data_IF_060690972787
#
_entry.id   IF_060690972787
#
_cell.length_a   1.000
_cell.length_b   1.000
_cell.length_c   1.000
_cell.angle_alpha   90.00
_cell.angle_beta   90.00
_cell.angle_gamma   90.00
#
_symmetry.space_group_name_H-M   'P 1'
#
loop_
_entity.id
_entity.type
_entity.pdbx_description
1 polymer ?
#
# COMPACT_ATOMS: atom_id res chain seq x y z
N UNK A 1 -41.85 26.99 -50.97
CA UNK A 1 -40.34 27.16 -50.46
C UNK A 1 -39.93 26.11 -51.14
N UNK A 2 -38.88 26.87 -52.48
CA UNK A 2 -37.72 25.97 -52.69
C UNK A 2 -36.79 25.39 -52.03
N UNK A 3 -36.48 23.87 -52.24
CA UNK A 3 -35.43 23.56 -51.41
C UNK A 3 -34.20 24.00 -51.86
N UNK A 4 -33.99 24.97 -51.02
CA UNK A 4 -32.14 25.76 -51.65
C UNK A 4 -31.13 24.26 -50.96
N UNK A 5 -30.91 23.49 -52.31
CA UNK A 5 -29.64 22.41 -52.24
C UNK A 5 -28.64 23.17 -53.44
N UNK A 6 -27.77 22.54 -52.90
CA UNK A 6 -26.44 23.00 -53.98
C UNK A 6 -25.78 21.68 -54.22
N UNK A 7 -25.73 21.39 -55.41
CA UNK A 7 -24.92 19.80 -55.66
C UNK A 7 -23.80 20.65 -56.98
N UNK A 8 -22.71 20.42 -56.60
CA UNK A 8 -21.36 20.89 -58.04
C UNK A 8 -20.52 19.65 -58.02
N UNK A 9 -20.41 18.84 -59.23
CA UNK A 9 -19.50 17.84 -59.00
C UNK A 9 -20.18 16.82 -59.88
N UNK A 10 -19.09 15.44 -60.63
CA UNK A 10 -19.67 14.49 -61.42
C UNK A 10 -20.26 13.69 -60.77
N UNK A 11 -21.82 13.49 -60.65
CA UNK A 11 -23.09 12.56 -59.53
C UNK A 11 -22.96 12.48 -58.15
N UNK A 12 -23.00 14.39 -58.18
CA UNK A 12 -22.89 15.14 -56.67
C UNK A 12 -24.06 14.89 -56.95
N UNK A 13 -25.09 14.62 -55.32
CA UNK A 13 -26.31 14.36 -54.88
C UNK A 13 -26.75 15.45 -53.50
N UNK A 14 -27.71 16.34 -53.85
CA UNK A 14 -28.14 17.30 -52.23
C UNK A 14 -29.69 16.89 -52.27
N UNK A 15 -30.37 16.15 -51.58
CA UNK A 15 -31.59 16.02 -51.37
C UNK A 15 -32.37 16.39 -50.59
N UNK A 16 -31.46 16.81 -49.26
CA UNK A 16 -31.92 17.23 -48.19
C UNK A 16 -32.43 18.66 -48.37
N UNK A 17 -33.43 19.16 -47.53
CA UNK A 17 -33.35 20.83 -47.86
C UNK A 17 -32.16 21.67 -47.09
N UNK A 18 -31.67 22.41 -47.96
CA UNK A 18 -30.90 22.97 -47.36
C UNK A 18 -29.69 22.57 -47.71
N UNK A 19 -29.69 21.37 -48.18
CA UNK A 19 -27.65 20.41 -48.07
C UNK A 19 -27.05 21.03 -49.27
N UNK A 20 -26.10 20.69 -49.38
CA UNK A 20 -25.06 21.40 -49.93
C UNK A 20 -24.29 20.05 -50.12
N UNK A 21 -23.98 19.54 -51.46
CA UNK A 21 -22.69 18.73 -52.00
C UNK A 21 -21.91 19.29 -53.03
N UNK A 22 -20.35 19.04 -52.74
CA UNK A 22 -19.70 19.35 -53.96
C UNK A 22 -18.68 18.34 -53.68
N UNK A 23 -18.28 17.46 -54.74
CA UNK A 23 -16.89 17.11 -55.34
C UNK A 23 -17.88 15.78 -55.78
N UNK A 24 -16.72 14.94 -57.04
CA UNK A 24 -17.63 13.88 -57.38
C UNK A 24 -18.14 12.47 -56.57
N UNK A 25 -19.31 12.43 -57.00
CA UNK A 25 -20.07 11.62 -55.75
C UNK A 25 -20.11 11.78 -54.76
N UNK A 26 -19.95 13.15 -54.40
CA UNK A 26 -20.57 13.62 -52.88
C UNK A 26 -21.88 13.83 -52.67
N UNK A 27 -22.17 13.19 -51.67
CA UNK A 27 -23.66 12.92 -51.34
C UNK A 27 -24.22 13.65 -50.00
N UNK A 28 -25.41 14.64 -49.83
CA UNK A 28 -25.39 15.62 -48.67
C UNK A 28 -27.15 15.18 -48.67
N UNK A 29 -27.53 13.74 -48.06
CA UNK A 29 -28.85 13.31 -48.50
C UNK A 29 -30.00 13.80 -47.24
N UNK A 30 -29.51 14.08 -46.00
CA UNK A 30 -30.10 14.78 -44.87
C UNK A 30 -30.24 16.37 -45.05
N UNK A 31 -31.33 17.05 -44.01
CA UNK A 31 -31.93 18.71 -43.67
C UNK A 31 -30.58 19.25 -42.99
N UNK A 32 -29.76 20.28 -43.95
CA UNK A 32 -28.81 21.31 -43.73
C UNK A 32 -27.62 20.54 -43.68
N UNK A 33 -27.33 18.85 -44.04
CA UNK A 33 -26.14 18.81 -44.48
C UNK A 33 -25.32 19.22 -45.71
N UNK A 34 -23.96 18.96 -45.30
CA UNK A 34 -22.71 19.88 -45.86
C UNK A 34 -21.53 18.02 -46.31
N UNK A 35 -21.74 17.67 -47.58
CA UNK A 35 -20.63 16.88 -48.32
C UNK A 35 -19.77 17.77 -48.83
N UNK A 36 -18.01 17.86 -48.12
CA UNK A 36 -17.00 18.32 -49.32
C UNK A 36 -16.18 17.35 -49.63
N UNK A 37 -15.75 17.14 -50.62
CA UNK A 37 -15.29 16.08 -50.90
C UNK A 37 -15.35 14.97 -52.09
N UNK A 38 -14.52 14.10 -52.49
CA UNK A 38 -14.81 12.87 -53.60
C UNK A 38 -15.38 12.09 -52.65
N UNK A 39 -16.49 11.36 -52.89
CA UNK A 39 -17.03 10.36 -52.21
C UNK A 39 -17.51 10.37 -50.32
N UNK A 40 -17.54 12.01 -50.50
CA UNK A 40 -18.06 12.50 -49.32
C UNK A 40 -19.26 11.97 -49.10
N UNK A 41 -19.58 12.01 -47.61
CA UNK A 41 -21.44 11.50 -47.40
C UNK A 41 -21.92 12.12 -46.29
N UNK A 42 -22.55 13.09 -45.48
CA UNK A 42 -23.30 13.67 -44.78
C UNK A 42 -24.65 13.04 -45.00
N UNK A 43 -25.20 12.10 -43.95
CA UNK A 43 -26.60 11.78 -44.13
C UNK A 43 -27.30 12.10 -42.70
N UNK A 44 -26.71 12.85 -41.58
CA UNK A 44 -26.72 13.34 -40.41
C UNK A 44 -27.69 14.79 -40.65
N UNK A 45 -28.67 14.86 -39.94
CA UNK A 45 -29.50 15.79 -40.33
C UNK A 45 -28.45 17.41 -39.65
N UNK A 46 -28.23 18.01 -40.45
CA UNK A 46 -26.81 19.31 -39.69
C UNK A 46 -25.85 18.68 -39.74
N UNK A 47 -25.45 17.42 -40.35
CA UNK A 47 -23.76 16.96 -40.43
C UNK A 47 -23.20 17.51 -41.68
N UNK A 48 -21.92 17.11 -41.35
CA UNK A 48 -20.57 17.89 -42.15
C UNK A 48 -19.87 16.73 -42.01
N UNK A 49 -19.56 16.86 -43.69
CA UNK A 49 -18.32 15.58 -43.86
C UNK A 49 -17.23 16.17 -45.06
N UNK A 50 -16.38 16.58 -44.60
CA UNK A 50 -15.48 17.39 -45.23
C UNK A 50 -13.89 16.39 -45.61
N UNK A 51 -13.47 15.83 -47.18
CA UNK A 51 -12.45 15.12 -46.97
C UNK A 51 -12.72 14.23 -47.88
N UNK A 52 -12.01 13.70 -48.84
CA UNK A 52 -12.60 12.36 -49.25
C UNK A 52 -12.88 11.11 -48.99
N UNK A 53 -13.93 10.53 -49.28
CA UNK A 53 -14.58 9.66 -48.62
C UNK A 53 -15.26 10.00 -46.90
N UNK A 54 -15.23 11.32 -46.54
CA UNK A 54 -15.36 11.45 -45.11
C UNK A 54 -17.15 11.55 -44.56
N UNK A 55 -17.23 10.73 -43.66
CA UNK A 55 -18.81 10.18 -43.78
C UNK A 55 -19.53 10.55 -42.32
N UNK A 56 -20.30 11.64 -42.51
CA UNK A 56 -20.53 11.84 -41.11
C UNK A 56 -22.84 11.65 -40.98
N UNK A 57 -22.69 10.48 -40.69
CA UNK A 57 -23.63 9.53 -40.59
C UNK A 57 -24.34 10.74 -39.06
N UNK A 58 -24.13 10.33 -38.48
CA UNK A 58 -24.81 10.84 -37.11
C UNK A 58 -25.56 12.31 -37.16
N UNK A 59 -26.58 13.10 -36.33
CA UNK A 59 -27.61 13.87 -36.27
C UNK A 59 -26.79 14.88 -35.47
N UNK A 60 -26.21 15.84 -36.34
CA UNK A 60 -25.10 16.97 -35.91
C UNK A 60 -23.90 16.56 -35.71
N UNK A 61 -23.58 15.31 -36.60
CA UNK A 61 -22.11 14.90 -36.48
C UNK A 61 -20.92 15.78 -37.40
N UNK A 62 -19.49 15.89 -37.18
CA UNK A 62 -19.01 16.44 -38.28
C UNK A 62 -17.45 15.26 -38.66
N UNK A 63 -17.62 15.15 -39.27
CA UNK A 63 -16.51 14.39 -39.97
C UNK A 63 -15.44 15.14 -41.09
N UNK A 64 -14.31 15.45 -40.31
CA UNK A 64 -13.49 15.98 -41.34
C UNK A 64 -11.64 15.50 -41.78
N UNK A 65 -11.64 14.87 -42.28
CA UNK A 65 -10.69 14.08 -43.09
C UNK A 65 -10.96 13.08 -44.03
N UNK A 66 -9.73 12.83 -44.67
CA UNK A 66 -10.07 11.20 -45.21
C UNK A 66 -10.42 10.11 -45.03
N UNK A 67 -11.55 9.95 -45.54
CA UNK A 67 -11.92 8.37 -44.58
C UNK A 67 -12.49 8.46 -42.72
N UNK A 68 -12.54 10.09 -42.57
CA UNK A 68 -12.98 10.35 -41.52
C UNK A 68 -14.58 9.90 -40.89
N UNK A 69 -14.91 9.39 -40.24
CA UNK A 69 -16.51 8.72 -39.86
C UNK A 69 -16.98 9.16 -38.44
N UNK A 70 -17.80 9.83 -38.27
CA UNK A 70 -18.32 9.99 -37.22
C UNK A 70 -19.80 9.85 -37.26
N UNK A 71 -20.50 8.44 -36.81
CA UNK A 71 -21.35 7.97 -36.86
C UNK A 71 -22.54 8.08 -35.31
N UNK A 72 -21.85 8.81 -34.34
CA UNK A 72 -22.54 9.06 -33.23
C UNK A 72 -23.58 10.59 -33.28
N UNK A 73 -24.63 10.90 -32.45
CA UNK A 73 -25.19 12.21 -33.07
C UNK A 73 -23.99 12.76 -31.74
N UNK A 74 -23.92 14.01 -32.45
CA UNK A 74 -23.29 15.46 -32.00
C UNK A 74 -21.65 15.18 -31.75
N UNK A 75 -21.28 14.17 -32.86
CA UNK A 75 -19.87 13.27 -32.55
C UNK A 75 -19.17 14.11 -33.61
N UNK A 76 -17.67 14.65 -33.61
CA UNK A 76 -16.74 15.16 -34.43
C UNK A 76 -15.87 13.84 -34.55
N UNK A 77 -15.09 13.85 -35.68
CA UNK A 77 -14.20 13.19 -35.81
C UNK A 77 -13.26 13.90 -36.57
N UNK A 78 -11.59 14.05 -36.48
CA UNK A 78 -10.93 15.23 -37.02
C UNK A 78 -9.66 14.54 -37.34
N UNK A 79 -8.67 14.62 -38.42
CA UNK A 79 -8.64 13.71 -38.97
C UNK A 79 -8.63 12.22 -39.57
N UNK A 80 -7.02 11.55 -40.70
CA UNK A 80 -7.14 11.08 -41.86
C UNK A 80 -7.47 9.54 -40.53
N UNK A 81 -8.50 9.18 -41.16
CA UNK A 81 -9.38 7.50 -40.30
C UNK A 81 -9.86 7.71 -39.09
N UNK A 82 -10.06 9.32 -38.65
CA UNK A 82 -10.76 9.36 -37.22
C UNK A 82 -12.48 8.54 -37.22
N UNK A 83 -12.18 7.93 -35.95
CA UNK A 83 -13.63 7.57 -35.89
C UNK A 83 -14.37 7.57 -34.69
N UNK A 84 -15.85 8.45 -35.03
CA UNK A 84 -15.95 9.02 -33.60
C UNK A 84 -17.53 8.32 -33.83
N UNK A 85 -17.67 6.89 -33.01
CA UNK A 85 -19.36 6.04 -33.25
C UNK A 85 -19.99 6.23 -31.96
N UNK A 86 -19.47 6.81 -30.64
CA UNK A 86 -20.51 7.07 -29.67
C UNK A 86 -21.46 8.56 -29.41
N UNK A 87 -22.40 9.12 -29.29
CA UNK A 87 -23.33 10.28 -29.48
C UNK A 87 -22.38 10.98 -28.35
N UNK A 88 -21.47 12.71 -29.05
CA UNK A 88 -21.07 13.69 -28.16
C UNK A 88 -19.55 13.01 -27.99
N UNK A 89 -19.10 11.80 -29.10
CA UNK A 89 -17.88 11.34 -28.72
C UNK A 89 -16.84 12.68 -29.87
N UNK A 90 -15.75 13.03 -29.09
CA UNK A 90 -14.86 13.91 -30.32
C UNK A 90 -13.51 12.94 -29.88
N UNK A 91 -13.32 12.65 -31.69
CA UNK A 91 -11.99 11.95 -32.00
C UNK A 91 -10.98 12.93 -32.67
N UNK A 92 -9.39 13.17 -32.34
CA UNK A 92 -9.12 13.65 -33.16
C UNK A 92 -7.81 12.67 -33.13
N UNK A 93 -7.27 12.23 -34.82
CA UNK A 93 -6.51 11.23 -35.37
C UNK A 93 -5.10 11.45 -34.67
N UNK A 94 -4.34 10.65 -34.46
CA UNK A 94 -3.22 10.37 -34.23
C UNK A 94 -1.96 11.16 -33.49
N UNK A 95 -3.05 11.87 -32.11
CA UNK A 95 -2.49 12.26 -30.95
C UNK A 95 -1.26 11.13 -30.40
N UNK A 96 -1.13 10.18 -30.45
CA UNK A 96 -0.55 8.93 -30.12
C UNK A 96 0.32 9.18 -30.88
N UNK A 97 0.57 9.21 -31.81
CA UNK A 97 1.70 9.20 -32.82
C UNK A 97 2.38 10.54 -33.00
N UNK A 98 1.33 11.60 -32.77
CA UNK A 98 2.32 13.06 -32.50
C UNK A 98 3.14 13.05 -31.21
N UNK A 99 2.84 12.17 -30.65
CA UNK A 99 3.74 12.39 -29.24
C UNK A 99 5.32 12.93 -29.22
N UNK A 100 5.90 11.62 -30.07
CA UNK A 100 7.12 11.92 -30.48
C UNK A 100 7.70 12.97 -31.18
N UNK A 101 6.85 13.91 -31.85
CA UNK A 101 7.28 14.71 -32.74
C UNK A 101 7.00 16.26 -31.46
N UNK A 102 6.92 16.42 -29.73
CA UNK A 102 6.29 17.26 -29.11
C UNK A 102 7.92 17.85 -28.76
N UNK A 103 8.05 19.17 -28.88
CA UNK A 103 9.59 19.56 -27.88
C UNK A 103 8.70 20.94 -27.14
N UNK A 104 9.92 20.78 -26.10
CA UNK A 104 10.02 21.34 -25.39
C UNK A 104 8.79 20.93 -23.57
N UNK A 105 8.55 21.94 -23.16
CA UNK A 105 7.46 21.68 -21.70
C UNK A 105 6.50 21.06 -22.55
N UNK A 106 5.70 20.08 -21.62
CA UNK A 106 4.69 19.01 -22.26
C UNK A 106 3.96 20.03 -21.23
N UNK A 107 2.51 20.48 -21.86
CA UNK A 107 1.38 20.72 -20.85
C UNK A 107 0.12 19.92 -21.26
N UNK A 108 -0.40 19.95 -20.60
CA UNK A 108 -2.11 18.74 -19.80
C UNK A 108 -3.03 19.89 -20.35
N UNK A 109 -3.52 19.09 -21.86
CA UNK A 109 -5.10 19.71 -21.96
C UNK A 109 -6.27 19.51 -21.52
N UNK A 110 -6.51 20.52 -20.61
CA UNK A 110 -7.96 20.71 -20.10
C UNK A 110 -8.97 20.88 -20.43
N UNK A 111 -9.85 20.18 -20.05
CA UNK A 111 -11.65 21.08 -20.47
C UNK A 111 -11.95 21.35 -19.07
N UNK A 112 -13.21 22.58 -19.09
CA UNK A 112 -14.01 23.11 -18.22
C UNK A 112 -15.34 22.37 -18.41
N UNK A 113 -16.11 22.67 -17.71
CA UNK A 113 -17.78 22.06 -17.49
C UNK A 113 -18.73 22.83 -18.83
N UNK A 114 -17.82 23.95 -19.45
CA UNK A 114 -18.30 24.31 -20.46
C UNK A 114 -17.86 23.24 -21.82
N UNK A 115 -16.82 22.72 -21.94
CA UNK A 115 -16.25 21.61 -22.82
C UNK A 115 -15.56 22.89 -23.77
N UNK A 116 -14.64 23.81 -22.93
CA UNK A 116 -13.60 24.69 -23.06
C UNK A 116 -12.03 24.54 -23.23
N UNK A 117 -11.49 23.64 -24.09
CA UNK A 117 -10.18 23.79 -23.80
C UNK A 117 -9.87 24.39 -23.75
N UNK A 118 -8.52 23.92 -22.77
CA UNK A 118 -7.75 24.71 -22.29
C UNK A 118 -6.12 24.38 -21.89
N UNK A 119 -4.97 24.62 -21.31
CA UNK A 119 -3.87 23.91 -21.41
C UNK A 119 -3.62 24.44 -20.00
N UNK A 120 -3.34 23.58 -18.94
CA UNK A 120 -2.95 23.47 -17.47
C UNK A 120 -1.56 23.92 -17.85
N UNK A 121 -0.78 24.55 -16.96
CA UNK A 121 0.10 24.57 -16.15
C UNK A 121 0.13 23.50 -14.97
N UNK A 122 0.88 23.10 -14.53
CA UNK A 122 1.44 22.47 -13.23
C UNK A 122 0.93 22.55 -11.94
N UNK A 123 0.45 24.17 -12.11
CA UNK A 123 -0.46 24.89 -10.84
C UNK A 123 -1.59 24.51 -11.27
N UNK A 124 -2.50 24.32 -12.10
CA UNK A 124 -3.87 24.10 -12.27
C UNK A 124 -3.73 22.08 -12.04
N UNK A 125 -2.22 21.34 -11.60
CA UNK A 125 -3.26 20.19 -11.56
C UNK A 125 -2.57 19.68 -9.98
N UNK A 126 -2.88 20.56 -9.21
CA UNK A 126 -2.29 20.99 -7.67
C UNK A 126 -2.45 19.56 -7.44
N UNK A 127 -3.84 18.92 -7.50
CA UNK A 127 -5.11 18.26 -6.97
C UNK A 127 -4.35 16.48 -7.87
N UNK A 128 -3.23 16.91 -8.31
CA UNK A 128 -2.35 15.51 -8.72
C UNK A 128 -1.35 15.22 -8.13
N UNK A 129 -0.94 14.34 -7.36
CA UNK A 129 0.48 13.68 -6.61
C UNK A 129 1.09 14.11 -7.93
N UNK A 130 2.20 15.03 -7.76
CA UNK A 130 3.26 15.10 -8.43
C UNK A 130 4.75 13.81 -8.59
N UNK A 131 5.09 13.92 -9.21
CA UNK A 131 6.58 12.57 -9.51
C UNK A 131 7.14 12.85 -8.46
N UNK A 132 7.33 14.18 -7.99
CA UNK A 132 8.39 14.55 -6.82
C UNK A 132 7.64 13.84 -5.68
N UNK A 133 6.20 14.27 -5.40
CA UNK A 133 5.39 13.56 -4.23
C UNK A 133 5.19 11.90 -4.14
N UNK A 134 4.84 11.31 -5.39
CA UNK A 134 5.18 10.19 -5.43
C UNK A 134 6.40 9.32 -5.20
N UNK A 135 7.60 9.99 -5.44
CA UNK A 135 8.87 9.70 -5.20
C UNK A 135 9.14 10.09 -3.25
N UNK A 136 8.70 11.19 -2.92
CA UNK A 136 8.56 11.12 -1.43
C UNK A 136 8.18 10.48 -0.71
N UNK A 137 6.95 10.01 -1.06
CA UNK A 137 6.21 8.89 -0.80
C UNK A 137 7.11 7.03 -0.68
N UNK A 138 7.02 7.63 -1.58
CA UNK A 138 8.38 6.08 -1.61
C UNK A 138 9.05 5.55 -0.87
N UNK A 139 10.01 7.04 -0.57
CA UNK A 139 11.33 6.80 0.15
C UNK A 139 10.81 6.87 1.50
N UNK A 140 9.34 7.30 2.10
CA UNK A 140 8.89 7.42 2.83
C UNK A 140 8.45 6.27 3.98
N UNK A 141 7.75 5.35 2.73
CA UNK A 141 7.12 3.96 2.72
C UNK A 141 8.68 3.10 3.05
N UNK A 142 9.38 3.56 2.53
CA UNK A 142 10.91 2.72 2.83
C UNK A 142 11.97 2.77 3.77
N UNK A 143 11.18 4.33 4.49
CA UNK A 143 12.08 4.44 5.40
C UNK A 143 11.30 3.85 6.93
N UNK A 144 9.89 3.64 6.26
CA UNK A 144 8.70 3.13 7.68
C UNK A 144 8.69 1.15 7.30
N UNK A 145 9.21 0.97 6.40
CA UNK A 145 9.44 -0.32 6.10
C UNK A 145 10.55 -0.86 7.15
N UNK A 146 11.87 -0.45 7.02
CA UNK A 146 13.15 -0.44 7.70
C UNK A 146 12.75 -0.21 9.47
N UNK A 147 12.23 0.64 9.67
CA UNK A 147 11.82 0.90 10.78
C UNK A 147 10.91 -0.29 11.72
N UNK A 148 9.60 -0.61 11.25
CA UNK A 148 9.23 -1.39 11.40
C UNK A 148 10.07 -3.04 11.50
N UNK A 149 11.16 -3.28 10.48
CA UNK A 149 12.20 -4.25 10.60
C UNK A 149 12.78 -4.35 12.00
N UNK A 150 13.28 -3.29 12.43
CA UNK A 150 14.20 -2.70 13.91
C UNK A 150 13.12 -2.74 15.15
N UNK A 151 11.98 -2.41 15.10
CA UNK A 151 11.01 -2.74 16.21
C UNK A 151 10.87 -4.25 16.31
N UNK A 152 10.50 -4.89 15.21
CA UNK A 152 10.68 -5.80 15.24
C UNK A 152 11.20 -6.79 15.82
N UNK A 153 13.03 -6.61 15.99
CA UNK A 153 13.90 -7.21 15.95
C UNK A 153 14.02 -6.54 17.75
N UNK A 154 13.71 -5.28 18.12
CA UNK A 154 14.00 -5.14 19.39
C UNK A 154 12.88 -5.89 19.79
N UNK A 155 11.82 -6.51 19.38
CA UNK A 155 10.84 -7.05 20.29
C UNK A 155 11.47 -8.04 20.31
N UNK A 156 11.78 -8.93 19.52
CA UNK A 156 12.53 -10.22 20.24
C UNK A 156 13.23 -10.25 20.97
N UNK A 157 14.19 -9.33 21.33
CA UNK A 157 15.50 -8.87 22.49
C UNK A 157 14.37 -9.05 23.59
N UNK A 158 13.60 -8.54 23.67
CA UNK A 158 12.77 -8.08 24.62
C UNK A 158 12.32 -9.33 25.30
N UNK A 159 11.29 -9.82 24.29
CA UNK A 159 10.61 -11.58 24.58
C UNK A 159 12.06 -12.23 25.07
N UNK A 160 12.94 -12.71 24.71
CA UNK A 160 13.90 -13.27 25.07
C UNK A 160 14.75 -13.07 26.38
N UNK A 161 14.91 -11.07 26.34
CA UNK A 161 14.90 -10.88 27.88
C UNK A 161 13.86 -11.18 29.24
N UNK A 162 12.75 -11.28 28.68
CA UNK A 162 12.02 -11.44 29.53
C UNK A 162 11.93 -13.08 29.93
N UNK A 163 11.91 -13.54 29.01
CA UNK A 163 12.07 -15.28 28.92
C UNK A 163 13.84 -15.46 30.61
N UNK A 164 14.40 -14.72 29.72
CA UNK A 164 15.93 -15.12 30.27
C UNK A 164 15.83 -14.52 32.53
N UNK A 165 15.15 -13.57 32.50
CA UNK A 165 14.45 -13.01 33.91
C UNK A 165 13.36 -13.30 34.34
N UNK A 166 12.66 -14.53 33.65
CA UNK A 166 11.60 -15.19 34.56
C UNK A 166 12.45 -17.17 35.02
N UNK A 167 13.49 -16.96 34.10
CA UNK A 167 14.69 -17.90 34.34
C UNK A 167 15.23 -17.93 35.77
N UNK A 168 15.67 -16.17 35.99
CA UNK A 168 16.42 -15.73 36.66
C UNK A 168 15.83 -15.59 38.06
N UNK A 169 14.21 -15.27 37.80
CA UNK A 169 13.48 -14.83 39.06
C UNK A 169 13.11 -16.32 39.93
N UNK A 170 12.84 -17.52 39.30
CA UNK A 170 12.44 -18.86 39.50
C UNK A 170 14.16 -19.60 40.02
N UNK A 171 14.88 -18.75 39.98
CA UNK A 171 16.02 -19.87 40.76
C UNK A 171 16.23 -19.21 41.75
N UNK A 172 15.94 -17.40 41.73
CA UNK A 172 16.00 -16.77 42.75
C UNK A 172 15.33 -17.26 44.27
N UNK A 173 13.74 -17.27 43.63
CA UNK A 173 12.55 -18.38 44.39
C UNK A 173 13.00 -19.26 45.17
N UNK A 174 14.15 -20.57 44.27
CA UNK A 174 14.30 -21.32 44.58
C UNK A 174 15.36 -21.09 45.94
N UNK A 175 16.49 -20.11 45.46
CA UNK A 175 17.12 -19.93 46.29
C UNK A 175 16.94 -19.74 47.74
N UNK A 176 15.52 -18.69 48.14
CA UNK A 176 14.94 -18.55 48.84
C UNK A 176 14.00 -20.37 49.74
N UNK A 177 13.46 -20.97 48.95
CA UNK A 177 13.30 -22.41 49.26
C UNK A 177 14.46 -23.32 50.27
N UNK A 178 15.51 -22.95 49.53
CA UNK A 178 16.66 -23.67 50.18
C UNK A 178 17.02 -23.34 51.55
N UNK A 179 17.10 -21.88 51.45
CA UNK A 179 17.31 -20.96 52.85
C UNK A 179 16.41 -21.04 54.26
N UNK A 180 15.08 -21.03 53.75
CA UNK A 180 14.08 -21.68 54.68
C UNK A 180 14.25 -22.75 54.94
N UNK A 181 14.79 -23.68 53.97
CA UNK A 181 14.77 -25.32 54.36
C UNK A 181 16.02 -25.14 55.36
N UNK A 182 17.53 -24.77 55.32
CA UNK A 182 18.68 -25.00 56.12
C UNK A 182 18.15 -24.36 57.44
N UNK A 183 17.86 -25.27 58.18
CA UNK A 183 18.13 -25.42 59.74
C UNK A 183 19.33 -25.71 60.46
N UNK A 184 19.85 -25.22 61.75
CA UNK A 184 20.87 -25.65 62.07
C UNK A 184 20.90 -26.99 63.41
N UNK A 185 21.47 -27.39 63.10
CA UNK A 185 21.01 -28.88 63.61
C UNK A 185 21.54 -28.79 66.11
N UNK A 186 20.43 -29.20 66.15
CA UNK A 186 21.04 -29.10 67.66
C UNK A 186 21.31 -30.53 68.29
N UNK A 187 22.63 -29.43 68.31
CA UNK A 187 23.34 -30.55 69.86
C UNK A 187 22.87 -30.87 70.93
N UNK A 188 22.19 -32.00 71.18
CA UNK A 188 21.69 -33.14 72.66
C UNK A 188 23.61 -32.97 73.85
N UNK A 189 22.94 -32.62 74.93
CA UNK A 189 23.85 -32.64 75.95
C UNK A 189 24.70 -33.57 76.45
N UNK A 190 26.16 -33.61 75.83
CA UNK A 190 26.79 -35.10 76.29
C UNK A 190 26.92 -35.44 74.82
N UNK A 191 26.74 -34.88 73.24
CA UNK A 191 26.72 -35.35 72.11
C UNK A 191 27.80 -33.97 71.65
N UNK A 192 28.91 -34.55 70.64
CA UNK A 192 29.41 -33.74 70.06
C UNK A 192 29.06 -33.24 68.78
N UNK A 193 28.37 -34.04 68.10
CA UNK A 193 27.90 -34.11 66.35
C UNK A 193 26.10 -34.31 66.62
N UNK A 194 25.94 -33.20 65.61
CA UNK A 194 24.14 -33.44 65.25
C UNK A 194 24.16 -33.29 63.96
N UNK A 195 23.09 -33.53 63.03
CA UNK A 195 22.65 -33.70 61.86
C UNK A 195 21.65 -32.65 61.77
N UNK A 196 20.71 -32.31 60.77
CA UNK A 196 18.89 -31.95 60.92
C UNK A 196 19.09 -32.18 58.97
N UNK A 197 18.25 -32.14 58.67
CA UNK A 197 17.63 -31.62 57.51
C UNK A 197 16.38 -31.21 57.32
N UNK A 198 15.76 -30.65 56.21
CA UNK A 198 14.81 -29.96 56.06
C UNK A 198 14.49 -29.88 54.33
N UNK A 199 12.73 -29.49 54.60
CA UNK A 199 12.21 -29.44 53.16
C UNK A 199 12.11 -27.50 52.94
N UNK A 200 11.99 -26.71 52.30
CA UNK A 200 11.49 -25.25 52.18
C UNK A 200 10.67 -25.09 50.82
N UNK A 201 9.63 -24.43 50.65
CA UNK A 201 8.73 -24.51 49.91
C UNK A 201 8.42 -22.59 50.14
N UNK A 202 8.90 -22.23 48.38
CA UNK A 202 8.30 -20.30 48.38
C UNK A 202 7.71 -20.35 46.64
N UNK A 203 6.63 -19.85 46.56
CA UNK A 203 6.66 -19.51 45.54
C UNK A 203 6.41 -20.48 44.13
N UNK A 204 5.63 -21.63 44.81
CA UNK A 204 6.02 -23.00 43.86
C UNK A 204 7.87 -23.43 44.04
N UNK A 205 7.96 -23.27 44.22
CA UNK A 205 9.57 -23.32 45.01
C UNK A 205 9.76 -24.81 45.73
N UNK A 206 10.35 -25.91 45.53
CA UNK A 206 10.76 -26.61 46.44
C UNK A 206 12.61 -26.72 46.25
N UNK A 207 13.17 -26.88 47.67
CA UNK A 207 14.34 -27.06 48.13
C UNK A 207 14.47 -28.25 49.11
N UNK A 208 15.23 -28.94 49.11
CA UNK A 208 15.67 -29.87 50.28
C UNK A 208 17.41 -29.39 51.20
N UNK A 209 17.48 -29.66 52.56
CA UNK A 209 18.60 -29.30 52.50
C UNK A 209 19.01 -30.50 53.87
N UNK A 210 20.79 -30.23 53.81
CA UNK A 210 21.33 -31.63 54.85
C UNK A 210 22.14 -30.58 55.93
N UNK A 211 22.24 -30.30 57.09
CA UNK A 211 23.42 -29.64 57.87
C UNK A 211 24.02 -30.75 58.60
N UNK A 212 24.98 -30.74 59.46
CA UNK A 212 25.63 -30.96 60.58
C UNK A 212 26.51 -29.72 61.15
N UNK A 213 26.36 -30.44 62.43
CA UNK A 213 27.09 -29.00 63.82
C UNK A 213 27.76 -30.22 64.31
N UNK A 214 29.12 -29.64 64.72
CA UNK A 214 29.74 -29.67 65.49
C UNK A 214 30.55 -29.11 66.55
N UNK A 215 30.27 -29.88 67.61
CA UNK A 215 30.55 -28.57 69.32
C UNK A 215 31.82 -29.32 69.73
N UNK A 216 32.41 -27.77 69.35
CA UNK A 216 34.24 -27.90 69.81
C UNK A 216 34.20 -27.56 71.24
N UNK A 217 34.05 -26.71 71.91
CA UNK A 217 34.02 -26.91 73.47
C UNK A 217 32.74 -26.75 73.84
N UNK A 218 31.99 -26.61 75.60
CA UNK A 218 30.75 -26.78 76.32
C UNK A 218 29.50 -25.59 75.60
N UNK A 219 30.95 -24.38 75.35
CA UNK A 219 30.61 -23.51 74.50
C UNK A 219 30.45 -22.81 72.97
N UNK A 220 30.38 -23.67 72.31
CA UNK A 220 30.81 -23.07 70.95
C UNK A 220 30.59 -24.32 70.37
N UNK A 221 29.56 -24.50 69.35
CA UNK A 221 29.57 -24.98 68.20
C UNK A 221 29.38 -24.42 66.58
N UNK A 222 29.99 -25.37 65.97
CA UNK A 222 30.21 -24.70 63.94
C UNK A 222 29.10 -25.60 63.71
N UNK A 223 28.23 -24.92 62.60
CA UNK A 223 27.45 -25.81 61.85
C UNK A 223 27.59 -25.69 60.20
N UNK A 224 27.71 -26.27 59.35
CA UNK A 224 27.27 -26.32 57.73
C UNK A 224 26.20 -27.21 57.51
N UNK A 225 26.19 -26.29 56.20
CA UNK A 225 25.09 -27.26 55.27
C UNK A 225 24.81 -26.54 54.22
N UNK A 226 24.71 -27.46 53.53
CA UNK A 226 23.95 -27.75 51.79
C UNK A 226 22.37 -27.37 51.57
N UNK A 227 21.90 -27.04 50.93
CA UNK A 227 20.58 -27.10 49.98
C UNK A 227 20.62 -27.16 48.83
N UNK A 228 19.92 -27.49 48.34
CA UNK A 228 19.46 -28.50 46.67
C UNK A 228 18.68 -27.98 46.29
N UNK A 229 17.80 -27.32 45.65
CA UNK A 229 16.44 -26.55 44.79
C UNK A 229 16.57 -28.15 43.84
N UNK A 230 15.29 -28.45 43.95
CA UNK A 230 14.63 -29.77 43.37
C UNK A 230 14.50 -29.44 41.64
N UNK A 231 14.11 -28.16 41.20
CA UNK A 231 13.65 -27.44 40.18
C UNK A 231 15.03 -27.40 39.16
N UNK A 232 15.85 -27.00 39.41
CA UNK A 232 16.74 -26.10 38.47
C UNK A 232 18.32 -26.59 38.92
N UNK A 233 18.24 -27.70 39.85
CA UNK A 233 19.60 -28.05 40.44
C UNK A 233 20.24 -27.21 41.43
N UNK A 234 20.12 -26.02 41.58
CA UNK A 234 21.05 -25.20 42.41
C UNK A 234 21.53 -25.46 43.57
N UNK A 235 22.77 -25.66 43.91
CA UNK A 235 23.26 -25.55 45.47
C UNK A 235 23.43 -24.89 46.01
N UNK A 236 22.99 -24.16 47.13
CA UNK A 236 23.78 -23.26 48.32
C UNK A 236 23.78 -23.96 49.65
N UNK A 237 25.13 -23.27 49.58
CA UNK A 237 25.67 -23.74 50.79
C UNK A 237 26.05 -22.73 52.55
N UNK A 238 25.67 -22.99 53.27
CA UNK A 238 25.93 -22.36 54.66
C UNK A 238 27.23 -22.90 55.78
N UNK A 239 27.36 -22.15 56.57
CA UNK A 239 28.17 -21.92 57.54
C UNK A 239 27.76 -21.16 58.39
N UNK A 240 28.50 -21.74 59.49
CA UNK A 240 27.95 -20.46 61.24
C UNK A 240 28.30 -21.50 62.18
N UNK A 241 28.36 -20.26 63.49
CA UNK A 241 29.01 -20.22 64.19
C UNK A 241 28.09 -20.26 65.24
N UNK A 242 27.60 -20.70 66.74
CA UNK A 242 27.34 -20.50 67.58
C UNK A 242 28.12 -20.20 69.31
N UNK A 243 27.93 -19.12 70.05
CA UNK A 243 28.72 -19.52 71.15
C UNK A 243 27.66 -19.05 72.29
N UNK A 244 28.02 -19.62 73.51
CA UNK A 244 27.33 -18.81 74.94
C UNK A 244 28.26 -19.00 75.85
N UNK A 245 27.82 -18.05 76.77
CA UNK A 245 28.80 -17.67 77.33
C UNK A 245 28.13 -17.42 78.87
#
# INVERSE_FOLDING_TARGET
MGNSTTAVGGESVATGPGATAYGWQSSAGAERATALGHLSNASGVRSVAVGEAAAAAGDGSIAVGNLASATGANSVAIGNGASATNDGQVVVASLDTSTGSQVGPIAVVTADANGTLGVSSSAGLSNLASFTDVQANSVAIAGNSAAIMDLQGQTGLLFDLAAENSVQARRANEGVAMALAMESPIIMPGKRFGVAGGFGYYNDRVAGSASVGLRVSDSTVFTGGLGVGFDSGEVGARAGFQASW
#
